data_IF_367242571258
#
_entry.id   IF_367242571258
#
_cell.length_a   1.000
_cell.length_b   1.000
_cell.length_c   1.000
_cell.angle_alpha   90.00
_cell.angle_beta   90.00
_cell.angle_gamma   90.00
#
_symmetry.space_group_name_H-M   'P 1'
#
loop_
_entity.id
_entity.type
_entity.pdbx_description
1 polymer ?
#
# COMPACT_ATOMS: atom_id res chain seq x y z
N UNK A 1 -19.27 4.18 -70.29
CA UNK A 1 -17.86 4.42 -70.80
C UNK A 1 -16.94 3.99 -69.81
N UNK A 2 -16.44 2.86 -69.26
CA UNK A 2 -15.20 2.26 -68.33
C UNK A 2 -14.40 3.67 -68.51
N UNK A 3 -13.90 3.95 -67.12
CA UNK A 3 -12.22 3.70 -67.08
C UNK A 3 -11.70 3.55 -65.85
N UNK A 4 -10.63 2.44 -66.50
CA UNK A 4 -10.16 1.31 -65.70
C UNK A 4 -8.94 2.32 -64.72
N UNK A 5 -9.13 1.67 -63.47
CA UNK A 5 -7.61 2.24 -62.79
C UNK A 5 -6.20 1.19 -62.89
N UNK A 6 -5.32 2.50 -63.39
CA UNK A 6 -4.05 1.44 -63.74
C UNK A 6 -2.95 1.58 -62.33
N UNK A 7 -2.79 0.31 -61.42
CA UNK A 7 -1.51 0.24 -60.67
C UNK A 7 -0.29 0.08 -61.59
N UNK A 8 0.75 0.87 -60.37
CA UNK A 8 2.06 0.56 -60.96
C UNK A 8 2.91 -0.76 -60.24
N UNK A 9 3.48 -1.62 -61.27
CA UNK A 9 4.56 -2.27 -60.94
C UNK A 9 5.18 -3.35 -60.37
N UNK A 10 4.92 -4.48 -60.62
CA UNK A 10 4.93 -6.04 -59.59
C UNK A 10 6.82 -6.03 -60.34
N UNK A 11 7.70 -5.52 -60.98
CA UNK A 11 8.74 -5.36 -61.48
C UNK A 11 9.80 -5.44 -60.96
N UNK A 12 9.77 -4.00 -60.77
CA UNK A 12 11.17 -3.75 -59.71
C UNK A 12 11.82 -4.12 -58.25
N UNK A 13 10.35 -4.92 -57.54
CA UNK A 13 10.47 -5.47 -56.53
C UNK A 13 11.17 -6.85 -56.98
N UNK A 14 11.03 -7.61 -57.86
CA UNK A 14 12.12 -8.76 -58.37
C UNK A 14 13.15 -9.08 -58.69
N UNK A 15 14.01 -7.95 -58.92
CA UNK A 15 15.32 -7.31 -59.51
C UNK A 15 16.05 -7.36 -58.40
N UNK A 16 15.50 -6.67 -57.26
CA UNK A 16 15.84 -6.18 -55.87
C UNK A 16 16.06 -7.23 -55.35
N UNK A 17 14.81 -8.36 -55.05
CA UNK A 17 15.09 -9.43 -54.29
C UNK A 17 16.35 -10.68 -55.16
N UNK A 18 16.70 -10.86 -55.60
CA UNK A 18 17.70 -11.26 -56.80
C UNK A 18 19.14 -11.21 -56.56
N UNK A 19 19.21 -9.55 -56.43
CA UNK A 19 20.47 -9.23 -56.00
C UNK A 19 20.78 -9.39 -54.26
N UNK A 20 19.99 -9.14 -53.76
CA UNK A 20 19.99 -9.21 -52.08
C UNK A 20 20.18 -11.02 -51.84
N UNK A 21 20.01 -11.78 -51.97
CA UNK A 21 20.23 -12.82 -52.13
C UNK A 21 21.62 -13.24 -52.85
N UNK A 22 21.71 -13.36 -53.84
CA UNK A 22 23.20 -13.53 -53.81
C UNK A 22 24.14 -12.66 -53.00
N UNK A 23 24.29 -11.11 -52.61
CA UNK A 23 24.78 -10.73 -51.56
C UNK A 23 25.20 -11.48 -50.15
N UNK A 24 23.93 -11.76 -49.97
CA UNK A 24 23.85 -13.13 -48.95
C UNK A 24 24.63 -13.58 -48.71
N UNK A 25 24.94 -14.59 -50.42
CA UNK A 25 25.60 -15.30 -50.36
C UNK A 25 26.81 -15.74 -49.91
N UNK A 26 27.73 -14.52 -49.83
CA UNK A 26 28.95 -14.69 -50.02
C UNK A 26 29.47 -14.85 -48.20
N UNK A 27 30.16 -16.12 -48.31
CA UNK A 27 30.84 -16.29 -46.81
C UNK A 27 31.41 -15.31 -45.68
N UNK A 28 31.65 -13.95 -46.65
CA UNK A 28 32.50 -13.05 -45.38
C UNK A 28 30.90 -12.18 -44.68
N UNK A 29 29.91 -12.35 -45.88
CA UNK A 29 28.55 -11.70 -45.54
C UNK A 29 27.55 -12.32 -44.60
N UNK A 30 27.46 -13.87 -44.71
CA UNK A 30 26.95 -15.00 -43.74
C UNK A 30 27.61 -14.96 -42.36
N UNK A 31 29.02 -14.59 -42.35
CA UNK A 31 29.55 -14.74 -41.08
C UNK A 31 29.20 -13.19 -40.40
N UNK A 32 29.44 -11.74 -41.13
CA UNK A 32 28.91 -11.10 -40.56
C UNK A 32 27.45 -10.51 -40.25
N UNK A 33 27.14 -11.10 -40.82
CA UNK A 33 25.68 -11.18 -40.00
C UNK A 33 24.93 -12.54 -39.34
N UNK A 34 26.07 -13.42 -38.95
CA UNK A 34 25.59 -14.37 -37.81
C UNK A 34 26.09 -13.52 -36.64
N UNK A 35 27.21 -12.76 -36.83
CA UNK A 35 27.85 -11.91 -35.70
C UNK A 35 27.17 -10.95 -35.18
N UNK A 36 26.23 -10.12 -36.41
CA UNK A 36 25.06 -9.16 -35.56
C UNK A 36 23.95 -9.73 -35.18
N UNK A 37 23.27 -11.24 -35.56
CA UNK A 37 22.31 -11.64 -34.84
C UNK A 37 22.88 -12.21 -33.06
N UNK A 38 23.94 -12.26 -33.16
CA UNK A 38 24.51 -12.96 -31.88
C UNK A 38 24.95 -11.88 -31.14
N UNK A 39 25.28 -10.42 -31.63
CA UNK A 39 25.24 -9.33 -30.49
C UNK A 39 23.91 -9.08 -30.41
N UNK A 40 22.91 -9.10 -31.32
CA UNK A 40 21.24 -8.46 -30.95
C UNK A 40 21.25 -9.33 -30.12
N UNK A 41 21.37 -10.69 -30.17
CA UNK A 41 20.45 -11.74 -29.44
C UNK A 41 21.63 -11.65 -27.71
N UNK A 42 22.11 -10.52 -27.51
CA UNK A 42 23.37 -10.68 -26.29
C UNK A 42 22.51 -8.99 -25.97
N UNK A 43 22.32 -8.27 -26.93
CA UNK A 43 21.87 -7.20 -26.42
C UNK A 43 20.59 -7.36 -25.53
N UNK A 44 20.05 -8.10 -26.44
CA UNK A 44 18.50 -8.49 -25.75
C UNK A 44 18.34 -8.68 -24.44
N UNK A 45 19.16 -10.26 -24.49
CA UNK A 45 19.38 -11.06 -23.32
C UNK A 45 19.75 -9.77 -22.13
N UNK A 46 20.95 -9.15 -22.30
CA UNK A 46 21.40 -8.31 -21.31
C UNK A 46 20.54 -7.07 -21.16
N UNK A 47 19.74 -6.42 -21.70
CA UNK A 47 18.71 -5.55 -21.30
C UNK A 47 17.74 -5.94 -20.68
N UNK A 48 16.83 -7.29 -20.92
CA UNK A 48 16.32 -8.17 -20.28
C UNK A 48 16.82 -8.53 -19.03
N UNK A 49 17.58 -8.98 -18.74
CA UNK A 49 18.72 -8.75 -17.04
C UNK A 49 18.56 -7.70 -16.34
N UNK A 50 18.83 -6.77 -17.26
CA UNK A 50 19.29 -5.11 -16.67
C UNK A 50 17.95 -4.34 -16.38
N UNK A 51 16.80 -4.90 -17.41
CA UNK A 51 15.26 -4.39 -16.32
C UNK A 51 15.01 -5.20 -15.80
N UNK A 52 15.74 -6.55 -15.28
CA UNK A 52 15.09 -7.57 -14.40
C UNK A 52 15.74 -7.15 -13.11
N UNK A 53 17.29 -6.40 -13.00
CA UNK A 53 17.36 -6.53 -11.75
C UNK A 53 17.28 -4.97 -11.12
N UNK A 54 16.60 -3.94 -11.84
CA UNK A 54 15.70 -2.37 -11.48
C UNK A 54 14.57 -2.74 -10.85
N UNK A 55 13.78 -4.24 -10.78
CA UNK A 55 12.92 -4.50 -10.25
C UNK A 55 13.29 -5.18 -8.99
N UNK A 56 14.29 -5.71 -8.35
CA UNK A 56 14.52 -6.21 -7.26
C UNK A 56 14.52 -5.07 -6.24
N UNK A 57 13.17 -5.13 -5.43
CA UNK A 57 14.25 -4.17 -4.38
C UNK A 57 14.58 -5.09 -3.43
N UNK A 58 15.32 -5.73 -3.38
CA UNK A 58 15.80 -6.50 -2.05
C UNK A 58 15.85 -6.07 -0.69
N UNK A 59 14.48 -7.08 -0.70
CA UNK A 59 13.64 -7.08 0.62
C UNK A 59 14.71 -7.77 1.43
N UNK A 60 14.89 -7.01 2.93
CA UNK A 60 15.87 -7.36 3.63
C UNK A 60 14.86 -7.66 4.59
N UNK A 61 14.94 -9.60 5.15
CA UNK A 61 13.63 -10.00 5.70
C UNK A 61 13.51 -9.08 7.10
N UNK A 62 12.63 -8.13 7.31
CA UNK A 62 12.85 -7.72 8.65
C UNK A 62 12.17 -8.51 9.18
N UNK A 63 13.04 -8.94 10.53
CA UNK A 63 12.68 -10.44 10.91
C UNK A 63 12.17 -9.25 12.77
N UNK A 64 12.01 -8.58 12.33
CA UNK A 64 11.23 -7.67 14.03
C UNK A 64 9.73 -8.20 14.05
N UNK A 65 8.82 -8.67 14.73
CA UNK A 65 7.97 -9.52 15.31
C UNK A 65 6.83 -7.68 15.19
N UNK A 66 6.73 -7.33 14.21
CA UNK A 66 5.95 -6.18 14.51
C UNK A 66 3.98 -6.67 15.06
N UNK A 67 3.98 -5.79 15.93
CA UNK A 67 2.35 -5.87 16.86
C UNK A 67 1.41 -5.23 15.63
N UNK A 68 2.20 -4.47 14.83
CA UNK A 68 0.77 -3.28 14.01
C UNK A 68 1.59 -3.38 12.82
N UNK A 69 0.64 -3.25 11.59
CA UNK A 69 0.59 -3.03 10.28
C UNK A 69 0.52 -1.55 10.16
N UNK A 70 0.85 -0.82 9.39
CA UNK A 70 0.79 0.32 8.89
C UNK A 70 0.22 0.44 7.60
N UNK A 71 -0.84 1.11 7.12
CA UNK A 71 -1.51 1.11 5.77
C UNK A 71 -1.82 2.73 5.61
N UNK A 72 -1.53 3.15 4.59
CA UNK A 72 -0.85 2.74 3.09
C UNK A 72 -0.01 1.97 3.77
N UNK A 73 0.81 0.73 2.99
CA UNK A 73 2.13 0.73 3.22
C UNK A 73 3.17 1.41 2.66
N UNK A 74 4.22 1.17 3.45
CA UNK A 74 5.37 2.12 3.43
C UNK A 74 6.37 1.76 2.27
N UNK A 75 7.00 2.06 1.61
CA UNK A 75 8.03 1.87 0.79
C UNK A 75 9.04 1.27 1.01
N UNK A 76 9.09 0.30 0.79
CA UNK A 76 10.77 -0.31 1.64
C UNK A 76 12.17 0.51 0.88
N UNK A 77 13.20 -0.21 1.44
CA UNK A 77 13.42 -0.29 2.83
C UNK A 77 13.43 0.88 3.60
N UNK A 78 13.35 2.46 3.25
CA UNK A 78 13.19 3.55 3.74
C UNK A 78 11.95 3.56 5.03
N UNK A 79 11.06 2.67 4.71
CA UNK A 79 9.40 2.83 5.14
C UNK A 79 8.88 4.12 5.45
N UNK A 80 9.20 4.79 4.25
CA UNK A 80 8.73 6.10 3.83
C UNK A 80 7.12 5.89 3.42
N UNK A 81 6.00 6.75 4.01
CA UNK A 81 5.25 7.33 2.78
C UNK A 81 5.54 8.81 2.13
N UNK A 82 5.46 8.87 0.95
CA UNK A 82 5.69 10.43 0.20
C UNK A 82 4.36 10.52 -0.77
N UNK A 83 4.05 11.65 -0.13
CA UNK A 83 3.23 11.99 -1.87
C UNK A 83 2.95 13.86 -1.38
N UNK A 84 2.38 14.35 -2.75
CA UNK A 84 1.82 15.54 -3.27
C UNK A 84 0.61 16.30 -3.08
N UNK A 85 0.47 16.73 -2.09
CA UNK A 85 -0.83 17.19 -2.29
C UNK A 85 -1.59 18.47 -3.00
N UNK A 86 -2.72 18.82 -2.96
CA UNK A 86 -3.41 19.54 -3.67
C UNK A 86 -3.53 19.48 -5.52
N UNK A 87 -3.68 20.76 -6.47
CA UNK A 87 -4.19 20.80 -7.59
C UNK A 87 -3.26 20.16 -8.50
N UNK A 88 -2.06 19.49 -8.34
CA UNK A 88 -1.50 18.92 -9.43
C UNK A 88 -2.31 18.11 -10.35
N UNK A 89 -1.84 17.85 -11.81
CA UNK A 89 -2.17 17.10 -12.66
C UNK A 89 -1.91 16.11 -11.96
N UNK A 90 -3.15 15.08 -12.94
CA UNK A 90 -3.29 13.48 -12.56
C UNK A 90 -2.25 12.63 -12.33
N UNK A 91 -1.40 12.90 -13.76
CA UNK A 91 -0.18 12.19 -13.38
C UNK A 91 1.26 12.52 -12.58
N UNK A 92 0.74 13.88 -12.29
CA UNK A 92 1.56 13.50 -10.42
C UNK A 92 1.54 13.58 -9.46
N UNK A 93 0.38 12.49 -9.21
CA UNK A 93 -0.74 12.55 -7.94
C UNK A 93 -0.26 10.51 -7.90
N UNK A 94 0.81 10.97 -6.54
CA UNK A 94 1.24 9.55 -6.56
C UNK A 94 -0.10 8.92 -5.24
N UNK A 95 -0.75 9.81 -4.60
CA UNK A 95 -1.62 9.46 -3.60
C UNK A 95 -2.92 8.82 -3.74
N UNK A 96 -3.51 8.33 -4.81
CA UNK A 96 -4.73 7.73 -5.74
C UNK A 96 -3.73 6.26 -4.94
N UNK A 97 -2.90 6.05 -5.05
CA UNK A 97 -2.34 4.35 -5.34
C UNK A 97 -2.44 4.10 -3.82
N UNK A 98 -1.82 5.20 -2.76
CA UNK A 98 -2.15 4.72 -1.19
C UNK A 98 -3.37 4.80 -1.43
N UNK A 99 -4.47 5.51 -1.42
CA UNK A 99 -5.78 5.57 -1.21
C UNK A 99 -5.96 4.40 -1.73
N UNK A 100 -5.60 3.79 -2.33
CA UNK A 100 -6.29 2.44 -3.13
C UNK A 100 -5.97 1.09 -2.26
N UNK A 101 -4.91 1.37 -1.62
CA UNK A 101 -4.81 0.50 -0.59
C UNK A 101 -5.52 0.68 0.98
N UNK A 102 -5.97 1.36 1.16
CA UNK A 102 -7.23 2.03 2.26
C UNK A 102 -8.45 1.84 1.41
N UNK A 103 -8.83 1.94 0.46
CA UNK A 103 -9.96 1.69 0.14
C UNK A 103 -10.10 -0.49 0.55
N UNK A 104 -8.76 -0.96 0.01
CA UNK A 104 -8.70 -2.34 -0.08
C UNK A 104 -8.85 -3.05 1.10
N UNK A 105 -8.44 -2.53 2.22
CA UNK A 105 -8.36 -2.77 3.38
C UNK A 105 -9.46 -2.88 4.22
N UNK A 106 -10.44 -1.22 3.65
CA UNK A 106 -11.67 -1.13 4.15
C UNK A 106 -12.88 -2.05 3.66
N UNK A 107 -12.37 -2.79 2.53
CA UNK A 107 -13.73 -3.45 1.79
C UNK A 107 -14.00 -4.34 3.16
N UNK A 108 -13.00 -5.49 3.62
CA UNK A 108 -13.19 -6.40 4.44
C UNK A 108 -14.17 -5.43 5.92
N UNK A 109 -14.24 -4.55 5.91
CA UNK A 109 -15.12 -4.06 7.62
C UNK A 109 -16.88 -2.98 7.17
N UNK A 110 -17.05 -3.88 5.73
CA UNK A 110 -18.16 -2.87 5.00
C UNK A 110 -19.58 -3.47 5.92
N UNK A 111 -20.39 -3.31 6.11
CA UNK A 111 -21.72 -3.50 6.70
C UNK A 111 -21.91 -4.69 5.98
N UNK A 112 -21.90 -5.31 5.17
CA UNK A 112 -22.12 -6.20 4.43
C UNK A 112 -20.80 -7.56 4.43
N UNK A 113 -20.26 -7.29 4.76
CA UNK A 113 -19.07 -8.10 5.26
C UNK A 113 -19.56 -8.62 6.61
N UNK A 114 -19.33 -7.54 7.90
CA UNK A 114 -20.35 -8.55 8.85
C UNK A 114 -21.43 -8.87 8.98
N UNK A 115 -22.05 -9.26 8.06
CA UNK A 115 -23.21 -10.29 8.23
C UNK A 115 -22.93 -11.60 7.92
N UNK A 116 -21.97 -11.60 8.00
CA UNK A 116 -20.99 -13.21 8.18
C UNK A 116 -21.76 -14.23 9.36
N UNK A 117 -21.91 -15.40 9.43
CA UNK A 117 -22.73 -16.27 10.97
C UNK A 117 -21.94 -15.90 12.03
N UNK A 118 -19.91 -15.92 11.22
CA UNK A 118 -18.83 -15.69 12.54
C UNK A 118 -18.86 -14.74 12.96
N UNK A 119 -19.26 -13.41 12.75
CA UNK A 119 -19.36 -11.98 13.44
C UNK A 119 -20.39 -12.36 14.18
N UNK A 120 -20.03 -11.11 15.31
CA UNK A 120 -21.11 -11.19 16.35
C UNK A 120 -20.60 -9.40 17.55
N UNK A 121 -21.86 -9.33 17.58
CA UNK A 121 -21.78 -8.08 18.48
C UNK A 121 -21.19 -8.06 19.73
N UNK A 122 -20.05 -7.48 20.32
CA UNK A 122 -19.22 -8.13 21.72
C UNK A 122 -19.50 -6.80 22.56
N UNK A 123 -19.99 -5.97 22.55
CA UNK A 123 -20.96 -4.84 23.33
C UNK A 123 -21.33 -5.48 24.47
N UNK A 124 -20.61 -5.26 25.95
CA UNK A 124 -21.22 -5.59 27.32
C UNK A 124 -20.32 -6.72 27.69
N UNK A 125 -19.30 -6.97 27.45
CA UNK A 125 -17.96 -8.59 28.03
C UNK A 125 -18.42 -9.67 28.15
N UNK A 126 -19.08 -10.23 26.93
CA UNK A 126 -20.38 -11.33 26.72
C UNK A 126 -18.68 -12.25 26.36
N UNK A 127 -18.67 -13.63 27.29
CA UNK A 127 -17.61 -14.61 26.51
C UNK A 127 -18.01 -15.24 24.75
N UNK A 128 -17.02 -14.70 24.35
CA UNK A 128 -17.18 -15.10 22.67
C UNK A 128 -17.12 -16.81 22.18
N UNK A 129 -18.37 -17.15 22.06
CA UNK A 129 -17.98 -18.77 21.71
C UNK A 129 -16.39 -18.70 20.52
N UNK A 130 -15.67 -20.18 20.77
CA UNK A 130 -14.70 -19.91 19.91
C UNK A 130 -15.51 -20.01 18.36
N UNK A 131 -14.51 -20.25 17.78
CA UNK A 131 -14.53 -19.39 16.31
C UNK A 131 -15.43 -18.15 15.93
N UNK A 132 -16.01 -17.63 16.83
CA UNK A 132 -16.71 -16.23 16.41
C UNK A 132 -15.78 -14.84 16.34
N UNK A 133 -15.68 -13.94 15.72
CA UNK A 133 -14.92 -12.93 15.66
C UNK A 133 -15.88 -11.82 16.59
N UNK A 134 -15.41 -10.25 16.73
CA UNK A 134 -16.25 -8.87 17.07
C UNK A 134 -16.36 -8.20 15.60
N UNK A 135 -17.22 -7.87 16.10
CA UNK A 135 -17.90 -7.05 14.56
C UNK A 135 -17.58 -5.96 15.09
N UNK A 136 -16.58 -4.75 14.20
CA UNK A 136 -15.86 -3.63 14.03
C UNK A 136 -16.71 -3.14 13.20
N UNK A 137 -17.10 -1.51 13.87
CA UNK A 137 -17.66 -0.54 13.29
C UNK A 137 -16.86 0.34 12.99
N UNK A 138 -16.45 0.36 11.29
CA UNK A 138 -15.59 1.29 10.36
C UNK A 138 -16.49 2.72 10.55
N UNK A 139 -18.02 3.32 10.98
CA UNK A 139 -18.50 4.58 11.19
C UNK A 139 -17.87 5.68 11.80
N UNK A 140 -17.16 5.45 12.93
CA UNK A 140 -16.46 6.02 13.80
C UNK A 140 -15.48 6.77 12.86
N UNK A 141 -14.26 6.20 12.28
CA UNK A 141 -13.27 6.26 11.34
C UNK A 141 -13.37 7.00 10.58
N UNK A 142 -14.70 6.86 9.77
CA UNK A 142 -15.19 7.47 7.94
C UNK A 142 -15.60 9.01 8.32
N UNK A 143 -15.65 9.51 9.83
CA UNK A 143 -15.74 10.70 9.69
C UNK A 143 -14.95 11.94 9.49
N UNK A 144 -14.20 11.23 9.84
CA UNK A 144 -12.20 12.23 9.29
C UNK A 144 -11.75 11.63 8.03
N UNK A 145 -11.93 10.28 8.01
CA UNK A 145 -10.57 9.34 6.79
C UNK A 145 -12.22 8.45 5.75
N UNK A 146 -12.82 9.55 5.28
CA UNK A 146 -13.23 8.63 4.47
C UNK A 146 -13.18 8.84 3.07
N UNK A 147 -13.53 7.77 2.00
CA UNK A 147 -12.89 7.95 0.95
C UNK A 147 -13.78 8.65 -0.06
N UNK A 148 -14.70 9.64 0.56
CA UNK A 148 -15.03 10.98 -0.24
C UNK A 148 -14.19 12.17 0.12
N UNK A 149 -13.36 12.17 0.67
CA UNK A 149 -12.30 13.29 1.59
C UNK A 149 -10.75 12.83 0.81
N UNK A 150 -10.44 11.82 0.08
CA UNK A 150 -9.77 11.11 -0.21
C UNK A 150 -8.54 10.98 0.60
N UNK A 151 -9.74 10.61 2.26
CA UNK A 151 -8.69 10.02 3.13
C UNK A 151 -7.24 11.15 3.54
N UNK A 152 -7.81 12.47 3.26
CA UNK A 152 -7.31 13.71 3.62
C UNK A 152 -5.91 13.35 2.71
N UNK A 153 -5.45 13.02 2.30
CA UNK A 153 -4.19 12.94 0.81
C UNK A 153 -4.13 14.45 0.18
N UNK A 154 -5.16 15.02 -0.14
CA UNK A 154 -5.51 15.60 -1.32
C UNK A 154 -5.17 17.29 -0.55
N UNK A 155 -5.67 17.20 0.69
CA UNK A 155 -5.37 18.35 2.18
C UNK A 155 -4.20 18.47 2.43
N UNK A 156 -3.16 17.32 2.45
CA UNK A 156 -1.82 17.54 3.37
C UNK A 156 -2.49 16.67 4.36
N UNK A 157 -3.57 16.07 4.97
CA UNK A 157 -3.76 15.57 6.04
C UNK A 157 -4.43 13.93 6.09
N UNK A 158 -3.31 13.56 5.95
CA UNK A 158 -3.05 12.25 5.34
C UNK A 158 -3.71 11.15 6.46
N UNK A 159 -4.29 10.55 5.81
CA UNK A 159 -5.07 9.39 7.21
C UNK A 159 -4.53 8.29 6.96
N UNK A 160 -3.73 7.31 7.94
CA UNK A 160 -2.73 6.36 8.32
C UNK A 160 -3.67 5.57 9.15
N UNK A 161 -3.88 4.17 8.78
CA UNK A 161 -4.96 3.25 9.20
C UNK A 161 -3.38 1.97 10.16
N UNK A 162 -3.93 1.40 11.55
CA UNK A 162 -2.96 0.56 11.83
C UNK A 162 -3.95 -0.41 12.18
N UNK A 163 -3.06 -2.08 11.84
CA UNK A 163 -3.88 -3.20 11.99
C UNK A 163 -2.73 -3.84 12.84
N UNK A 164 -3.38 -4.63 14.07
CA UNK A 164 -2.72 -5.66 14.49
C UNK A 164 -2.64 -6.69 13.60
N UNK A 165 -1.41 -7.29 13.62
CA UNK A 165 -1.20 -8.83 13.07
C UNK A 165 -1.23 -9.39 13.80
N UNK A 166 -2.00 -10.73 12.95
CA UNK A 166 -2.52 -11.87 13.75
C UNK A 166 -1.32 -13.03 14.99
N UNK A 167 -0.97 -12.61 15.78
CA UNK A 167 0.00 -13.06 16.72
C UNK A 167 -0.33 -14.22 18.03
N UNK A 168 -0.12 -15.55 17.30
CA UNK A 168 -0.49 -16.50 18.10
C UNK A 168 0.15 -16.22 19.63
N UNK A 169 -1.12 -16.72 20.59
CA UNK A 169 -0.50 -16.90 22.00
C UNK A 169 -0.17 -15.41 22.88
N UNK A 170 -0.50 -14.22 21.77
CA UNK A 170 -0.29 -12.67 22.67
C UNK A 170 -1.46 -12.28 23.04
N UNK A 171 -1.59 -12.39 24.34
CA UNK A 171 -2.54 -11.72 25.04
C UNK A 171 -1.99 -10.54 26.05
N UNK A 172 -2.50 -9.41 25.89
CA UNK A 172 -2.19 -7.96 26.23
C UNK A 172 -2.73 -7.61 27.14
N UNK A 173 -1.58 -7.00 28.07
CA UNK A 173 -2.31 -6.69 29.45
C UNK A 173 -2.25 -5.15 29.74
N UNK A 174 -3.08 -4.78 29.48
CA UNK A 174 -3.91 -2.93 30.00
C UNK A 174 -2.84 -2.50 30.76
N UNK A 175 -2.03 -1.22 30.63
CA UNK A 175 -1.70 -0.59 31.89
C UNK A 175 -2.76 0.34 32.76
N UNK A 176 -2.33 -0.07 34.40
CA UNK A 176 -3.13 0.94 34.90
C UNK A 176 -3.13 2.26 34.53
N UNK A 177 -4.26 3.10 35.80
CA UNK A 177 -3.85 4.62 35.01
C UNK A 177 -3.11 5.49 35.52
N UNK A 178 -2.10 4.90 36.63
CA UNK A 178 -0.99 5.11 37.01
C UNK A 178 0.05 5.37 36.08
N UNK A 179 0.70 3.51 35.32
CA UNK A 179 1.38 3.32 34.49
C UNK A 179 1.46 4.31 33.28
N UNK A 180 0.20 4.92 32.66
CA UNK A 180 0.21 5.37 31.93
C UNK A 180 0.45 6.82 31.90
N UNK A 181 -0.01 7.38 32.86
CA UNK A 181 0.64 8.75 33.14
C UNK A 181 1.93 9.26 33.38
N UNK A 182 2.82 7.82 33.12
CA UNK A 182 3.90 8.13 32.43
C UNK A 182 4.66 7.95 31.30
N UNK A 183 3.59 7.62 30.39
CA UNK A 183 3.91 7.68 29.24
C UNK A 183 2.86 8.50 28.35
N UNK A 184 1.60 8.58 29.01
CA UNK A 184 0.42 9.26 27.82
C UNK A 184 -0.08 10.73 29.10
N UNK A 185 0.37 11.77 28.55
CA UNK A 185 -0.41 13.39 29.20
C UNK A 185 -2.27 12.71 29.09
N UNK A 186 -2.72 11.88 29.91
CA UNK A 186 -3.98 11.83 29.55
C UNK A 186 -5.17 13.22 30.44
N UNK A 187 -6.03 13.25 29.34
CA UNK A 187 -6.89 14.25 30.24
C UNK A 187 -7.89 13.54 31.06
N UNK A 188 -8.14 14.52 31.76
CA UNK A 188 -8.80 13.96 33.15
C UNK A 188 -10.60 13.39 32.50
N UNK A 189 -10.78 12.88 31.50
CA UNK A 189 -11.92 12.08 31.00
C UNK A 189 -11.44 10.70 30.41
N UNK A 190 -10.00 10.16 30.42
CA UNK A 190 -10.19 8.92 29.99
C UNK A 190 -10.41 7.88 30.81
N UNK A 191 -11.24 6.89 31.09
CA UNK A 191 -11.80 5.69 31.92
C UNK A 191 -10.68 5.04 31.41
N UNK A 192 -9.84 5.09 32.24
CA UNK A 192 -8.52 3.88 32.25
C UNK A 192 -8.96 2.71 32.96
N UNK A 193 -9.67 2.07 31.33
CA UNK A 193 -10.26 0.09 31.83
C UNK A 193 -9.97 -0.15 30.80
N UNK A 194 -9.12 -1.07 29.96
CA UNK A 194 -9.46 -2.54 28.91
C UNK A 194 -9.14 -1.96 28.08
N UNK A 195 -7.93 -1.04 27.67
CA UNK A 195 -7.05 -0.87 26.01
C UNK A 195 -5.87 -1.25 26.04
N UNK A 196 -5.11 -1.12 24.66
CA UNK A 196 -4.33 -1.47 24.60
C UNK A 196 -3.55 0.04 23.92
N UNK A 197 -2.99 0.51 24.48
CA UNK A 197 -2.76 2.33 24.23
C UNK A 197 -2.32 2.74 22.76
N UNK A 198 -1.86 3.33 22.45
CA UNK A 198 -1.29 3.47 20.80
C UNK A 198 -0.51 5.07 21.42
N UNK A 199 0.35 5.75 21.09
CA UNK A 199 1.01 6.72 21.05
C UNK A 199 2.30 6.57 19.30
N UNK A 200 2.04 8.28 18.94
CA UNK A 200 2.79 8.34 18.03
C UNK A 200 3.10 9.46 18.21
N UNK A 201 4.67 9.55 17.83
CA UNK A 201 5.65 10.72 18.16
C UNK A 201 6.68 10.60 16.96
N UNK A 202 6.84 12.15 17.01
CA UNK A 202 8.80 12.47 16.03
C UNK A 202 9.55 11.58 16.77
N UNK A 203 10.46 10.95 16.08
CA UNK A 203 11.47 10.23 16.00
C UNK A 203 13.09 11.42 16.93
N UNK A 204 13.10 12.36 16.00
CA UNK A 204 13.77 13.59 16.78
C UNK A 204 12.75 14.72 17.07
N UNK A 205 13.55 15.89 17.95
CA UNK A 205 13.24 16.72 18.11
C UNK A 205 12.68 17.78 16.89
N UNK A 206 13.04 17.89 16.04
CA UNK A 206 12.72 18.34 14.80
C UNK A 206 11.53 18.16 14.16
N UNK A 207 11.68 16.53 14.29
CA UNK A 207 10.57 16.16 13.85
C UNK A 207 8.95 16.03 14.49
N UNK A 208 9.05 16.29 16.03
CA UNK A 208 7.87 16.41 16.71
C UNK A 208 8.08 17.63 16.73
N UNK A 209 8.78 18.55 16.11
CA UNK A 209 8.21 20.13 15.74
C UNK A 209 7.12 19.62 14.16
N UNK A 210 8.05 19.23 13.94
CA UNK A 210 7.10 19.21 12.58
C UNK A 210 5.96 18.22 12.05
N UNK A 211 5.98 17.35 12.66
CA UNK A 211 4.49 16.28 13.27
C UNK A 211 3.55 16.84 12.94
N UNK A 212 3.06 18.36 13.71
CA UNK A 212 1.99 18.44 14.17
C UNK A 212 0.75 17.91 14.77
N UNK A 213 0.19 18.24 14.58
CA UNK A 213 -0.78 17.96 15.52
C UNK A 213 -1.57 16.27 15.36
N UNK A 214 -1.65 15.43 15.76
CA UNK A 214 -2.22 13.92 15.62
C UNK A 214 -3.58 13.83 16.54
N UNK A 215 -4.33 13.44 15.75
CA UNK A 215 -5.74 13.11 16.26
C UNK A 215 -6.07 11.32 16.10
N UNK A 216 -6.49 10.54 17.31
CA UNK A 216 -6.75 9.40 17.26
C UNK A 216 -8.10 9.27 16.59
N UNK A 217 -8.42 8.19 16.00
CA UNK A 217 -10.44 7.96 16.05
C UNK A 217 -10.05 6.38 15.94
N UNK A 218 -11.43 5.76 16.74
CA UNK A 218 -12.07 6.37 17.49
C UNK A 218 -11.57 6.57 18.71
N UNK A 219 -10.50 5.95 19.50
CA UNK A 219 -9.92 6.01 20.32
C UNK A 219 -8.58 5.89 20.41
N UNK A 220 -7.72 6.41 21.63
CA UNK A 220 -6.19 6.10 21.43
C UNK A 220 -6.06 5.21 21.79
N UNK A 221 -6.49 4.20 21.15
CA UNK A 221 -6.02 2.35 21.75
C UNK A 221 -7.08 1.74 21.06
N UNK A 222 -6.90 0.28 21.15
CA UNK A 222 -7.89 -1.10 20.93
C UNK A 222 -8.43 -1.42 21.88
N UNK A 223 -9.85 -1.42 22.27
CA UNK A 223 -10.23 -2.13 22.92
C UNK A 223 -10.13 -3.95 23.54
N UNK A 224 -10.35 -3.55 24.64
CA UNK A 224 -9.85 -5.49 24.96
C UNK A 224 -11.74 -5.80 24.87
N UNK A 225 -12.23 -6.52 24.23
CA UNK A 225 -13.39 -7.25 24.55
C UNK A 225 -12.80 -8.40 24.53
N UNK A 226 -13.65 -8.86 26.09
CA UNK A 226 -13.79 -10.48 26.75
C UNK A 226 -13.11 -11.57 26.19
N UNK A 227 -12.83 -11.69 24.74
CA UNK A 227 -12.83 -12.79 24.33
C UNK A 227 -11.57 -12.26 22.97
N UNK A 228 -10.59 -12.57 22.96
CA UNK A 228 -9.40 -12.76 21.67
C UNK A 228 -9.92 -12.96 20.45
N UNK A 229 -10.16 -11.85 19.89
CA UNK A 229 -10.32 -11.24 18.53
C UNK A 229 -10.09 -10.15 18.10
N UNK A 230 -8.85 -9.94 17.60
CA UNK A 230 -8.37 -8.97 17.56
C UNK A 230 -8.53 -8.17 15.95
N UNK A 231 -9.58 -7.58 16.24
CA UNK A 231 -9.43 -6.81 14.93
C UNK A 231 -9.90 -5.32 15.16
N UNK A 232 -9.19 -4.83 16.18
CA UNK A 232 -9.39 -3.17 15.86
C UNK A 232 -7.61 -2.65 15.53
N UNK A 233 -8.60 -1.60 14.88
CA UNK A 233 -7.79 -0.92 13.78
C UNK A 233 -8.24 0.49 13.94
N UNK A 234 -7.02 1.19 14.02
CA UNK A 234 -6.93 2.80 14.56
C UNK A 234 -6.53 3.89 13.39
N UNK A 235 -6.78 4.87 13.56
CA UNK A 235 -6.36 5.80 12.49
C UNK A 235 -5.38 6.89 13.65
N UNK A 236 -4.49 7.66 12.26
CA UNK A 236 -3.56 8.38 12.94
C UNK A 236 -3.86 9.70 11.76
N UNK A 237 -3.96 10.64 12.28
CA UNK A 237 -4.14 12.08 11.31
C UNK A 237 -2.87 12.67 11.74
N UNK A 238 -2.44 13.07 10.53
CA UNK A 238 -1.66 14.54 11.25
C UNK A 238 -1.74 15.78 10.64
N UNK A 239 -1.86 16.73 11.20
CA UNK A 239 -2.49 18.02 10.87
C UNK A 239 -1.35 19.00 10.80
N UNK A 240 -1.08 19.14 9.80
CA UNK A 240 -0.09 20.62 9.36
C UNK A 240 -1.10 21.97 9.48
N UNK A 241 -0.52 22.91 10.14
CA UNK A 241 -1.28 24.10 10.09
C UNK A 241 -0.40 25.31 8.82
#
# INVERSE_FOLDING_TARGET
MENDATAPSGEKAKEGAKGLREWLSKSRVKWWIAILVAIVLLTVVLVGTLLAVEDDDYDIPDNSIRLVKLWPRPNKPRNIINFVHGSLPIEGRVWPDLTKQLDELLIRYQPSANRSRNVVDCFGGIQIEDNKVCKFDIRPLMLECSKSMNYGYDQGKPCVFLEFNNITDWIPEPYTARELENYVKLSERSSVSNMVYLDCQGDSLVDQENMGRIQYTPDRGFQLNSSLSWASRIHVTTRRH
#
